data_IF_586328272190
#
_entry.id   IF_586328272190
#
_cell.length_a   1.000
_cell.length_b   1.000
_cell.length_c   1.000
_cell.angle_alpha   90.00
_cell.angle_beta   90.00
_cell.angle_gamma   90.00
#
_symmetry.space_group_name_H-M   'P 1'
#
loop_
_entity.id
_entity.type
_entity.pdbx_description
1 polymer ?
#
# COMPACT_ATOMS: atom_id res chain seq x y z
N UNK A 1 -21.76 -12.62 51.91
CA UNK A 1 -20.66 -12.54 51.22
C UNK A 1 -19.81 -11.22 51.74
N UNK A 2 -18.37 -11.68 52.53
CA UNK A 2 -17.61 -10.76 53.20
C UNK A 2 -17.70 -9.11 52.29
N UNK A 3 -17.64 -7.85 52.55
CA UNK A 3 -17.11 -6.66 51.81
C UNK A 3 -16.21 -7.05 51.00
N UNK A 4 -15.03 -7.65 51.38
CA UNK A 4 -13.59 -7.67 50.66
C UNK A 4 -13.34 -8.71 49.16
N UNK A 5 -14.99 -9.37 49.58
CA UNK A 5 -15.16 -10.37 48.48
C UNK A 5 -15.95 -9.34 47.52
N UNK A 6 -16.74 -8.47 47.91
CA UNK A 6 -17.56 -7.81 47.11
C UNK A 6 -16.63 -6.41 45.66
N UNK A 7 -15.52 -5.97 47.12
CA UNK A 7 -14.96 -4.60 46.02
C UNK A 7 -13.89 -5.52 45.46
N UNK A 8 -13.16 -6.84 45.81
CA UNK A 8 -12.71 -7.84 44.87
C UNK A 8 -13.05 -8.12 43.49
N UNK A 9 -14.08 -8.50 43.62
CA UNK A 9 -15.28 -8.86 42.35
C UNK A 9 -15.48 -7.62 41.16
N UNK A 10 -15.94 -6.59 42.22
CA UNK A 10 -15.85 -5.16 40.97
C UNK A 10 -14.86 -4.74 40.33
N UNK A 11 -13.72 -4.59 41.49
CA UNK A 11 -12.24 -4.25 40.40
C UNK A 11 -12.24 -5.58 39.63
N UNK A 12 -12.17 -6.95 39.52
CA UNK A 12 -12.24 -7.89 38.38
C UNK A 12 -13.17 -7.62 37.28
N UNK A 13 -14.51 -7.06 37.66
CA UNK A 13 -14.86 -6.68 36.46
C UNK A 13 -14.49 -5.31 35.60
N UNK A 14 -14.35 -4.37 36.61
CA UNK A 14 -13.46 -2.90 35.99
C UNK A 14 -12.45 -3.29 35.23
N UNK A 15 -11.36 -4.23 35.41
CA UNK A 15 -10.10 -4.68 34.85
C UNK A 15 -10.67 -5.41 33.29
N UNK A 16 -11.56 -6.38 33.15
CA UNK A 16 -11.76 -7.21 32.64
C UNK A 16 -12.44 -6.51 31.21
N UNK A 17 -13.21 -5.33 31.95
CA UNK A 17 -14.14 -4.02 30.96
C UNK A 17 -12.98 -3.37 30.06
N UNK A 18 -11.93 -3.08 31.19
CA UNK A 18 -10.74 -2.00 30.04
C UNK A 18 -9.75 -3.14 29.05
N UNK A 19 -9.76 -4.17 29.01
CA UNK A 19 -9.26 -5.34 28.55
C UNK A 19 -10.05 -5.21 27.21
N UNK A 20 -11.78 -5.07 26.64
CA UNK A 20 -12.37 -4.80 25.83
C UNK A 20 -12.19 -3.73 25.03
N UNK A 21 -11.95 -2.60 25.91
CA UNK A 21 -11.28 -1.18 24.62
C UNK A 21 -10.20 -1.11 24.11
N UNK A 22 -9.23 -2.25 24.27
CA UNK A 22 -7.92 -2.81 23.33
C UNK A 22 -8.03 -3.98 22.63
N UNK A 23 -9.66 -4.15 22.43
CA UNK A 23 -9.17 -4.91 21.07
C UNK A 23 -9.98 -4.35 19.83
N UNK A 24 -8.72 -4.63 18.68
CA UNK A 24 -8.92 -4.06 17.41
C UNK A 24 -10.06 -4.58 17.14
N UNK A 25 -10.69 -3.82 16.63
CA UNK A 25 -12.02 -4.10 15.57
C UNK A 25 -12.00 -4.81 14.10
N UNK A 26 -12.26 -6.67 14.43
CA UNK A 26 -11.81 -7.49 13.48
C UNK A 26 -12.04 -6.90 11.86
N UNK A 27 -11.18 -6.66 11.22
CA UNK A 27 -11.25 -5.51 9.76
C UNK A 27 -12.27 -6.72 9.17
N UNK A 28 -13.74 -5.60 8.95
CA UNK A 28 -14.70 -6.48 8.60
C UNK A 28 -14.39 -7.17 7.67
N UNK A 29 -14.96 -8.82 7.20
CA UNK A 29 -14.46 -9.84 5.91
C UNK A 29 -15.09 -8.98 4.84
N UNK A 30 -13.93 -9.02 3.66
CA UNK A 30 -14.53 -8.73 2.57
C UNK A 30 -15.19 -9.00 1.81
N UNK A 31 -16.10 -8.72 1.54
CA UNK A 31 -17.25 -9.03 0.05
C UNK A 31 -16.80 -9.88 -0.94
N UNK A 32 -17.16 -11.11 -1.14
CA UNK A 32 -17.55 -12.52 -2.13
C UNK A 32 -16.84 -11.12 -3.61
N UNK A 33 -17.47 -10.59 -4.46
CA UNK A 33 -16.80 -9.91 -5.12
C UNK A 33 -15.71 -9.35 -5.16
N UNK A 34 -15.20 -8.77 -4.02
CA UNK A 34 -13.74 -8.10 -3.70
C UNK A 34 -12.79 -9.27 -3.47
N UNK A 35 -13.28 -10.47 -3.16
CA UNK A 35 -12.62 -11.82 -3.30
C UNK A 35 -12.45 -12.36 -4.82
N UNK A 36 -13.06 -12.11 -5.18
CA UNK A 36 -13.47 -12.69 -6.39
C UNK A 36 -12.29 -12.05 -7.62
N UNK A 37 -12.70 -11.03 -7.25
CA UNK A 37 -12.03 -10.31 -8.02
C UNK A 37 -10.31 -9.86 -7.82
N UNK A 38 -9.73 -10.13 -6.75
CA UNK A 38 -8.54 -10.07 -6.37
C UNK A 38 -8.30 -11.70 -6.55
N UNK A 39 -8.38 -12.59 -6.43
CA UNK A 39 -8.43 -14.35 -7.00
C UNK A 39 -7.95 -13.97 -8.28
N UNK A 40 -8.65 -12.82 -9.56
CA UNK A 40 -8.73 -12.91 -10.68
C UNK A 40 -7.13 -12.35 -10.86
N UNK A 41 -6.64 -10.58 -10.13
CA UNK A 41 -5.84 -10.16 -10.65
C UNK A 41 -4.57 -11.57 -9.89
N UNK A 42 -4.54 -12.62 -9.07
CA UNK A 42 -3.72 -13.62 -8.57
C UNK A 42 -3.32 -14.29 -10.21
N UNK A 43 -4.77 -14.84 -10.57
CA UNK A 43 -4.32 -15.60 -11.42
C UNK A 43 -3.85 -14.72 -13.40
N UNK A 44 -4.12 -13.87 -12.99
CA UNK A 44 -3.77 -12.83 -14.32
C UNK A 44 -2.12 -12.76 -14.03
N UNK A 45 -1.67 -12.66 -13.33
CA UNK A 45 0.10 -12.05 -12.33
C UNK A 45 0.09 -13.54 -12.59
N UNK A 46 0.15 -14.42 -12.35
CA UNK A 46 0.91 -16.27 -12.38
C UNK A 46 0.74 -16.39 -14.36
N UNK A 47 -0.46 -16.00 -14.83
CA UNK A 47 0.09 -16.16 -16.41
C UNK A 47 0.81 -14.96 -17.12
N UNK A 48 0.73 -13.92 -16.54
CA UNK A 48 2.24 -13.17 -17.10
C UNK A 48 3.29 -13.86 -16.45
N UNK A 49 3.73 -14.71 -16.06
CA UNK A 49 4.89 -15.02 -15.01
C UNK A 49 5.20 -15.08 -13.48
N UNK A 50 4.79 -14.09 -13.05
CA UNK A 50 4.99 -13.87 -11.84
C UNK A 50 4.47 -14.55 -10.46
N UNK A 51 5.03 -14.48 -10.03
CA UNK A 51 4.93 -15.61 -8.21
C UNK A 51 3.99 -14.68 -7.40
N UNK A 52 2.95 -14.07 -7.28
CA UNK A 52 2.18 -13.22 -6.49
C UNK A 52 2.01 -14.07 -4.80
N UNK A 53 1.84 -13.62 -3.91
CA UNK A 53 1.63 -13.73 -2.31
C UNK A 53 0.30 -12.70 -2.30
N UNK A 54 -0.20 -12.90 -1.06
CA UNK A 54 -0.87 -12.87 -0.50
C UNK A 54 -1.01 -12.64 1.13
N UNK A 55 -1.25 -11.19 1.21
CA UNK A 55 -1.39 -11.16 2.95
C UNK A 55 -2.54 -10.98 3.58
N UNK A 56 -2.78 -11.17 4.97
CA UNK A 56 -3.30 -10.95 6.18
C UNK A 56 -4.98 -10.22 5.55
N UNK A 57 -4.39 -8.54 4.94
CA UNK A 57 -5.54 -7.95 4.48
C UNK A 57 -5.81 -7.89 3.60
N UNK A 58 -5.20 -8.84 2.83
CA UNK A 58 -5.69 -9.00 1.03
C UNK A 58 -4.85 -8.26 0.11
N UNK A 59 -3.78 -7.52 0.75
CA UNK A 59 -3.06 -7.10 -0.29
C UNK A 59 -2.08 -7.76 -1.54
N UNK A 60 -1.81 -7.59 -2.38
CA UNK A 60 -1.23 -8.59 -3.41
C UNK A 60 0.21 -8.48 -3.68
N UNK A 61 1.51 -9.09 -3.28
CA UNK A 61 2.54 -8.95 -3.27
C UNK A 61 3.00 -9.11 -4.25
N UNK A 62 3.92 -8.85 -5.38
CA UNK A 62 4.53 -9.56 -6.23
C UNK A 62 6.23 -8.59 -6.65
N UNK A 63 6.96 -9.53 -7.38
CA UNK A 63 8.79 -8.48 -7.66
C UNK A 63 8.26 -8.92 -9.13
N UNK A 64 8.78 -7.49 -9.83
CA UNK A 64 9.26 -6.94 -11.38
C UNK A 64 10.54 -6.59 -11.16
N UNK A 65 11.55 -7.09 -11.87
CA UNK A 65 13.05 -6.62 -11.99
C UNK A 65 13.36 -6.30 -10.66
N UNK A 66 13.14 -6.78 -9.91
CA UNK A 66 13.58 -7.22 -8.37
C UNK A 66 13.42 -6.32 -6.92
N UNK A 67 12.42 -5.41 -7.91
CA UNK A 67 11.51 -4.40 -7.00
C UNK A 67 10.19 -5.36 -6.67
N UNK A 68 9.92 -5.35 -5.36
CA UNK A 68 8.44 -5.57 -4.71
C UNK A 68 7.22 -4.77 -5.04
N UNK A 69 6.45 -5.06 -5.31
CA UNK A 69 5.28 -4.17 -6.04
C UNK A 69 3.84 -4.65 -4.96
N UNK A 70 3.09 -3.70 -4.67
CA UNK A 70 1.59 -4.53 -4.26
C UNK A 70 0.44 -4.06 -5.11
N UNK A 71 -0.39 -5.06 -5.02
CA UNK A 71 -1.51 -4.14 -5.73
C UNK A 71 -2.51 -4.49 -4.20
N UNK A 72 -3.54 -3.70 -4.47
CA UNK A 72 -4.51 -3.34 -3.32
C UNK A 72 -5.97 -3.02 -4.14
N UNK A 73 -6.84 -3.67 -3.30
CA UNK A 73 -8.03 -3.45 -3.95
C UNK A 73 -9.03 -3.21 -2.78
N UNK A 74 -9.11 -2.08 -2.93
CA UNK A 74 -10.30 -1.71 -1.74
C UNK A 74 -11.56 -1.77 -1.34
N UNK A 75 -12.09 -1.50 -2.41
CA UNK A 75 -14.17 -1.68 -2.62
C UNK A 75 -14.74 -2.53 -2.65
N UNK A 76 -15.81 -2.80 -2.13
CA UNK A 76 -16.66 -4.43 -1.68
C UNK A 76 -16.95 -5.01 -2.95
N UNK A 77 -17.52 -3.76 -4.16
CA UNK A 77 -17.72 -4.29 -4.98
C UNK A 77 -17.52 -3.28 -6.78
N UNK A 78 -17.74 -3.70 -7.71
CA UNK A 78 -17.45 -2.89 -8.98
C UNK A 78 -18.26 -1.61 -8.95
N UNK A 79 -17.68 -0.86 -10.03
CA UNK A 79 -16.21 -0.44 -9.90
C UNK A 79 -15.06 -0.63 -8.63
N UNK A 80 -14.41 -1.36 -8.95
CA UNK A 80 -12.95 -1.70 -7.77
C UNK A 80 -12.05 -0.44 -8.23
N UNK A 81 -12.06 0.20 -6.73
CA UNK A 81 -10.30 1.26 -6.50
C UNK A 81 -9.63 -0.12 -6.29
N UNK A 82 -8.39 0.26 -7.55
CA UNK A 82 -7.12 -0.27 -7.24
C UNK A 82 -5.99 0.58 -7.39
N UNK A 83 -5.27 0.01 -6.24
CA UNK A 83 -3.76 1.02 -6.00
C UNK A 83 -2.78 -0.01 -6.45
N UNK A 84 -1.85 -0.18 -7.23
CA UNK A 84 -0.77 -0.34 -7.32
C UNK A 84 0.76 0.60 -7.08
N UNK A 85 1.11 -0.06 -5.51
CA UNK A 85 2.24 0.35 -5.00
C UNK A 85 3.36 -0.03 -5.31
N UNK A 86 4.82 1.14 -5.63
CA UNK A 86 5.79 0.93 -5.31
C UNK A 86 6.94 1.15 -4.18
N UNK A 87 7.57 0.54 -3.21
CA UNK A 87 8.14 1.63 -2.30
C UNK A 87 9.46 1.66 -2.39
N UNK A 88 10.05 2.73 -2.68
CA UNK A 88 11.05 3.15 -3.05
C UNK A 88 12.05 3.46 -1.65
N UNK A 89 12.84 2.85 -1.58
CA UNK A 89 13.49 3.53 -0.28
C UNK A 89 14.14 4.75 -0.46
N UNK A 90 13.80 5.63 0.70
CA UNK A 90 14.38 6.58 0.64
C UNK A 90 16.06 7.26 1.50
N UNK A 91 16.71 5.54 1.77
CA UNK A 91 17.87 5.07 2.74
C UNK A 91 18.93 6.19 2.33
N UNK A 92 19.73 6.87 2.90
CA UNK A 92 20.43 8.35 1.79
C UNK A 92 20.24 9.52 1.26
N UNK A 93 19.11 9.70 1.22
CA UNK A 93 18.04 10.68 0.88
C UNK A 93 17.75 11.84 2.65
N UNK A 94 18.96 11.67 2.87
CA UNK A 94 18.06 12.64 4.39
C UNK A 94 18.03 14.35 4.34
N UNK A 95 18.41 14.58 3.17
CA UNK A 95 17.82 16.34 2.74
C UNK A 95 16.57 16.22 2.53
N UNK A 96 15.40 16.22 3.17
CA UNK A 96 14.02 16.59 3.10
C UNK A 96 13.45 17.31 2.23
N UNK A 97 14.20 18.64 2.10
CA UNK A 97 13.65 19.92 0.91
C UNK A 97 14.00 19.47 -0.28
N UNK A 98 15.31 18.46 -0.43
CA UNK A 98 15.65 17.98 -1.91
C UNK A 98 15.17 16.89 -2.19
N UNK A 99 14.61 16.34 -0.98
CA UNK A 99 13.51 14.85 -1.47
C UNK A 99 12.26 15.34 -2.12
N UNK A 100 11.48 16.26 -1.09
CA UNK A 100 10.39 16.43 -1.20
C UNK A 100 10.21 17.75 -2.83
N UNK A 101 11.35 18.02 -3.33
CA UNK A 101 11.65 18.87 -4.53
C UNK A 101 11.46 17.76 -6.11
N UNK A 102 12.21 16.83 -5.38
CA UNK A 102 12.21 15.10 -6.62
C UNK A 102 11.15 14.63 -6.51
N UNK A 103 10.50 14.84 -5.62
CA UNK A 103 8.96 13.78 -5.15
C UNK A 103 7.63 15.25 -5.87
N UNK A 104 8.13 16.22 -6.05
CA UNK A 104 7.36 17.54 -6.58
C UNK A 104 7.28 17.28 -8.32
N UNK A 105 9.20 16.81 -8.55
CA UNK A 105 9.05 17.07 -9.73
C UNK A 105 8.78 15.93 -10.52
N UNK A 106 8.29 14.36 -9.86
CA UNK A 106 7.86 12.76 -10.56
C UNK A 106 6.05 13.02 -10.55
N UNK A 107 5.74 13.74 -9.75
CA UNK A 107 4.09 14.20 -9.82
C UNK A 107 4.05 15.36 -10.87
N UNK A 108 4.97 15.77 -11.35
CA UNK A 108 4.52 17.07 -12.22
C UNK A 108 4.96 16.07 -13.44
N UNK A 109 5.43 15.70 -14.06
CA UNK A 109 6.34 15.08 -14.92
C UNK A 109 5.73 13.65 -15.58
N UNK A 110 5.94 13.00 -14.46
CA UNK A 110 5.35 11.55 -14.56
C UNK A 110 4.10 11.25 -14.67
N UNK A 111 3.59 11.01 -15.75
CA UNK A 111 2.07 11.21 -16.17
C UNK A 111 1.16 9.64 -15.09
N UNK A 112 0.16 9.45 -14.40
CA UNK A 112 -0.74 8.60 -14.11
C UNK A 112 0.28 7.92 -12.18
N UNK A 113 1.29 8.49 -12.00
CA UNK A 113 1.99 8.15 -11.16
C UNK A 113 1.69 9.33 -10.43
N UNK A 114 1.39 9.14 -8.54
CA UNK A 114 1.51 9.56 -7.70
C UNK A 114 2.35 9.19 -6.72
N UNK A 115 3.39 10.37 -6.31
CA UNK A 115 4.30 10.18 -5.19
C UNK A 115 4.17 10.74 -3.99
N UNK A 116 4.62 10.10 -2.67
CA UNK A 116 4.11 10.78 -1.52
C UNK A 116 5.19 9.90 -0.16
N UNK A 117 5.80 11.29 0.30
CA UNK A 117 6.76 10.65 1.01
C UNK A 117 5.86 9.89 2.56
N UNK A 118 6.72 8.62 2.70
CA UNK A 118 6.35 8.52 4.40
C UNK A 118 7.68 8.34 5.25
N UNK A 119 7.69 9.23 6.12
CA UNK A 119 8.20 9.79 6.97
C UNK A 119 8.71 8.61 7.79
N UNK A 120 7.77 8.05 8.10
CA UNK A 120 7.19 6.66 9.29
C UNK A 120 8.07 5.37 8.97
N UNK A 121 8.35 5.30 7.92
CA UNK A 121 9.11 4.20 6.98
C UNK A 121 9.99 4.71 6.24
N UNK A 122 10.41 5.51 6.16
CA UNK A 122 11.73 5.65 5.67
C UNK A 122 11.97 5.80 3.67
N UNK A 123 10.61 5.36 3.14
CA UNK A 123 10.34 5.03 2.03
C UNK A 123 9.71 6.13 1.08
N UNK A 124 9.26 6.44 0.10
CA UNK A 124 9.32 7.10 -0.74
C UNK A 124 7.94 6.04 -1.55
N UNK A 125 6.24 6.36 -1.42
CA UNK A 125 5.52 5.55 -2.24
C UNK A 125 5.27 6.33 -3.24
N UNK A 126 5.46 5.32 -4.49
CA UNK A 126 4.74 5.75 -5.59
C UNK A 126 3.66 4.92 -6.35
N UNK A 127 2.49 5.29 -6.57
CA UNK A 127 1.29 4.70 -6.98
C UNK A 127 0.69 5.06 -8.26
N UNK A 128 0.03 4.11 -8.75
CA UNK A 128 -0.98 3.88 -9.65
C UNK A 128 -2.19 3.74 -9.01
N UNK A 129 -3.07 4.51 -9.09
CA UNK A 129 -4.87 4.58 -8.76
C UNK A 129 -5.45 4.61 -9.69
N UNK A 130 -6.52 3.07 -9.81
CA UNK A 130 -7.54 3.04 -10.95
C UNK A 130 -8.65 2.81 -10.47
N UNK A 131 -9.73 2.72 -10.83
CA UNK A 131 -11.16 1.95 -11.02
C UNK A 131 -11.32 1.21 -11.82
N UNK A 132 -11.56 0.04 -12.08
CA UNK A 132 -11.46 -1.03 -12.98
C UNK A 132 -12.83 -1.93 -12.70
N UNK A 133 -14.00 -2.07 -13.78
CA UNK A 133 -15.03 -3.08 -13.69
C UNK A 133 -14.36 -4.62 -13.40
N UNK A 134 -12.95 -4.77 -14.20
CA UNK A 134 -12.90 -6.05 -14.20
C UNK A 134 -11.90 -6.24 -13.94
N UNK A 135 -11.21 -7.22 -13.29
CA UNK A 135 -9.68 -7.42 -13.78
C UNK A 135 -9.00 -7.55 -14.99
N UNK A 136 -9.66 -7.81 -15.65
CA UNK A 136 -8.88 -7.54 -17.43
C UNK A 136 -8.80 -6.28 -18.00
N UNK A 137 -9.33 -5.60 -17.37
CA UNK A 137 -9.23 -3.95 -17.47
C UNK A 137 -8.11 -3.04 -16.57
N UNK A 138 -7.92 -3.67 -15.48
CA UNK A 138 -6.40 -3.89 -15.01
C UNK A 138 -5.60 -4.42 -15.82
N UNK A 139 -5.23 -5.55 -15.89
CA UNK A 139 -4.70 -6.33 -16.64
C UNK A 139 -3.84 -5.66 -17.98
N UNK A 140 -5.10 -5.02 -18.73
CA UNK A 140 -4.72 -4.73 -19.79
C UNK A 140 -3.65 -3.39 -20.04
N UNK A 141 -3.57 -2.70 -19.16
CA UNK A 141 -2.85 -1.43 -18.36
C UNK A 141 -1.76 -2.10 -17.59
N UNK A 142 -1.61 -3.15 -16.83
CA UNK A 142 -0.92 -3.85 -16.16
C UNK A 142 0.83 -3.15 -16.22
N UNK A 143 1.18 -3.86 -17.60
CA UNK A 143 2.55 -3.73 -17.92
C UNK A 143 2.81 -2.00 -17.84
N UNK A 144 1.88 -1.12 -18.63
CA UNK A 144 2.26 0.12 -18.51
C UNK A 144 2.39 0.97 -17.27
N UNK A 145 1.58 0.50 -16.35
CA UNK A 145 1.51 1.20 -15.05
C UNK A 145 2.62 0.48 -14.15
N UNK A 146 3.16 -0.79 -13.92
CA UNK A 146 4.22 -1.05 -13.28
C UNK A 146 5.26 -0.65 -13.97
N UNK A 147 5.35 -0.17 -15.43
CA UNK A 147 6.94 0.20 -16.00
C UNK A 147 6.92 1.76 -16.13
N UNK A 148 5.88 2.42 -15.61
CA UNK A 148 5.93 3.84 -15.59
C UNK A 148 6.42 3.94 -13.76
N UNK A 149 5.43 3.58 -12.90
CA UNK A 149 5.71 3.40 -11.43
C UNK A 149 7.37 3.07 -11.55
N UNK A 150 8.00 1.84 -12.22
CA UNK A 150 9.40 1.47 -12.00
C UNK A 150 10.46 2.73 -12.80
N UNK A 151 10.14 3.58 -13.77
CA UNK A 151 10.70 4.36 -14.51
C UNK A 151 10.72 5.75 -13.64
N UNK A 152 9.58 6.08 -12.89
CA UNK A 152 9.42 7.64 -12.05
C UNK A 152 10.13 6.92 -10.53
N UNK A 153 10.28 5.82 -10.43
CA UNK A 153 11.19 5.54 -8.82
C UNK A 153 13.05 6.23 -9.08
N UNK A 154 13.16 5.74 -10.47
CA UNK A 154 14.66 5.89 -11.02
C UNK A 154 14.34 7.27 -11.41
N UNK A 155 13.67 7.97 -11.36
CA UNK A 155 13.94 9.69 -12.14
C UNK A 155 13.90 9.98 -11.07
N UNK A 156 12.84 9.22 -9.45
CA UNK A 156 13.17 10.53 -8.78
C UNK A 156 14.47 9.64 -7.92
N UNK A 157 15.05 8.81 -7.72
CA UNK A 157 16.86 9.22 -7.50
C UNK A 157 17.69 9.67 -8.06
N UNK A 158 17.33 10.00 -9.62
CA UNK A 158 18.11 10.69 -10.43
C UNK A 158 18.05 12.28 -9.75
N UNK A 159 16.36 12.69 -9.61
CA UNK A 159 16.38 14.37 -8.91
C UNK A 159 16.67 14.55 -8.00
N UNK A 160 16.92 13.79 -6.95
CA UNK A 160 17.77 13.83 -5.79
C UNK A 160 18.51 14.41 -6.16
N UNK A 161 18.34 15.99 -5.01
CA UNK A 161 20.24 16.53 -5.71
C UNK A 161 20.06 17.58 -3.88
N UNK A 162 20.15 16.90 -3.15
CA UNK A 162 20.44 17.92 -1.96
C UNK A 162 22.10 19.28 -1.87
N UNK A 163 22.93 18.85 -3.07
CA UNK A 163 23.37 19.88 -2.89
C UNK A 163 23.36 20.83 -3.77
N UNK A 164 22.16 20.79 -4.39
CA UNK A 164 21.32 21.99 -5.57
C UNK A 164 22.10 22.20 -6.95
N UNK A 165 22.85 21.15 -7.13
CA UNK A 165 24.15 21.27 -8.19
C UNK A 165 23.20 20.88 -9.53
N UNK A 166 22.51 19.90 -9.54
CA UNK A 166 21.49 19.83 -10.60
C UNK A 166 20.66 20.77 -11.12
N UNK A 167 20.66 21.52 -12.29
CA UNK A 167 19.77 22.45 -12.92
C UNK A 167 18.44 22.31 -13.76
#
# INVERSE_FOLDING_TARGET
>A
MNMYRRVAFSLLLFVLSALSCFADEPTAPRSAANIAYRDSVVSLLKDEGFVPSVDEDGDIWFKKEGDNLLVSVQDDTAPFYVQITYYLSSKGMDDQVALLKAVNNINLNCRCVKCAMDDDNGVVLLSVETYNNSAQVFMDNFVTYTDHLLLAGRLLAGAYDPDGSKK
#
